data_IF_976672723222
#
_entry.id   IF_976672723222
#
_cell.length_a   1.000
_cell.length_b   1.000
_cell.length_c   1.000
_cell.angle_alpha   90.00
_cell.angle_beta   90.00
_cell.angle_gamma   90.00
#
_symmetry.space_group_name_H-M   'P 1'
#
loop_
_entity.id
_entity.type
_entity.pdbx_description
1 polymer ?
#
# COMPACT_ATOMS: atom_id res chain seq x y z
N UNK A 1 -18.70 25.80 -35.98
CA UNK A 1 -19.53 26.32 -34.32
C UNK A 1 -19.12 25.06 -33.42
N UNK A 2 -17.90 25.24 -32.96
CA UNK A 2 -17.53 24.05 -31.69
C UNK A 2 -18.65 24.43 -30.18
N UNK A 3 -19.33 23.35 -29.14
CA UNK A 3 -19.95 24.16 -28.73
C UNK A 3 -18.68 22.77 -27.20
N UNK A 4 -18.38 23.82 -26.88
CA UNK A 4 -17.71 23.79 -25.48
C UNK A 4 -18.35 22.89 -24.08
N UNK A 5 -18.31 21.18 -24.37
CA UNK A 5 -18.82 20.30 -23.12
C UNK A 5 -17.90 20.94 -21.54
N UNK A 6 -18.28 21.72 -20.86
CA UNK A 6 -17.75 22.24 -19.76
C UNK A 6 -16.97 21.45 -19.00
N UNK A 7 -15.76 21.33 -19.14
CA UNK A 7 -14.52 20.86 -18.13
C UNK A 7 -15.00 21.82 -17.48
N UNK A 8 -14.83 22.17 -16.00
CA UNK A 8 -14.80 23.24 -14.88
C UNK A 8 -13.06 23.26 -15.48
N UNK A 9 -12.62 24.19 -15.58
CA UNK A 9 -11.17 24.91 -15.29
C UNK A 9 -10.47 24.39 -14.18
N UNK A 10 -9.25 23.65 -14.28
CA UNK A 10 -8.22 23.53 -13.23
C UNK A 10 -7.96 24.33 -12.10
N UNK A 11 -7.98 25.64 -12.48
CA UNK A 11 -7.86 26.78 -11.39
C UNK A 11 -9.42 26.78 -10.54
N UNK A 12 -10.72 26.91 -11.09
CA UNK A 12 -11.61 26.72 -9.88
C UNK A 12 -11.97 25.58 -8.56
N UNK A 13 -10.92 24.19 -8.83
CA UNK A 13 -11.05 23.24 -7.99
C UNK A 13 -9.55 23.73 -6.85
N UNK A 14 -9.08 24.95 -7.38
CA UNK A 14 -7.00 25.23 -6.46
C UNK A 14 -7.87 26.25 -6.10
N UNK A 15 -8.74 26.94 -6.16
CA UNK A 15 -9.24 28.49 -5.56
C UNK A 15 -9.23 28.71 -3.85
N UNK A 16 -9.17 27.46 -3.11
CA UNK A 16 -10.00 27.02 -1.86
C UNK A 16 -8.23 26.49 -1.03
N UNK A 17 -7.40 26.01 -1.72
CA UNK A 17 -6.14 25.41 -0.54
C UNK A 17 -5.42 26.30 -0.69
N UNK A 18 -4.23 26.46 0.53
CA UNK A 18 -3.09 27.15 0.27
C UNK A 18 -2.06 25.94 -0.16
N UNK A 19 -1.25 26.73 -0.99
CA UNK A 19 -0.17 25.97 -1.89
C UNK A 19 1.12 25.84 -0.73
N UNK A 20 1.12 24.39 -0.10
CA UNK A 20 2.30 24.27 1.05
C UNK A 20 3.29 23.33 0.03
N UNK A 21 3.54 23.16 -1.29
CA UNK A 21 4.31 22.43 -1.93
C UNK A 21 3.53 21.06 -2.49
N UNK A 22 2.63 20.18 -1.88
CA UNK A 22 2.16 18.47 -2.12
C UNK A 22 1.41 19.21 -3.44
N UNK A 23 1.13 18.00 -4.66
CA UNK A 23 0.35 18.15 -6.11
C UNK A 23 -1.01 17.48 -5.32
N UNK A 24 -2.02 18.43 -5.42
CA UNK A 24 -3.32 17.29 -5.61
C UNK A 24 -3.69 16.74 -6.49
N UNK A 25 -4.24 15.66 -5.89
CA UNK A 25 -4.62 14.17 -6.96
C UNK A 25 -6.38 14.45 -7.30
N UNK A 26 -6.43 14.31 -8.65
CA UNK A 26 -7.55 14.92 -9.21
C UNK A 26 -8.43 12.76 -8.68
N UNK A 27 -9.98 13.73 -8.27
CA UNK A 27 -10.85 12.97 -7.95
C UNK A 27 -11.65 12.71 -8.54
N UNK A 28 -12.21 11.38 -9.15
CA UNK A 28 -13.23 11.45 -10.29
C UNK A 28 -14.78 12.09 -10.08
N UNK A 29 -15.32 12.98 -10.61
CA UNK A 29 -16.50 13.40 -10.60
C UNK A 29 -17.53 12.18 -9.90
N UNK A 30 -18.61 12.66 -9.19
CA UNK A 30 -19.84 11.10 -9.12
C UNK A 30 -18.71 10.16 -8.72
N UNK A 31 -17.86 9.64 -8.08
CA UNK A 31 -16.59 8.79 -7.33
C UNK A 31 -17.33 8.49 -6.14
N UNK A 32 -18.49 9.35 -5.57
CA UNK A 32 -18.72 9.29 -3.58
C UNK A 32 -19.36 8.10 -3.56
N UNK A 33 -18.98 7.30 -2.14
CA UNK A 33 -19.11 6.11 -1.59
C UNK A 33 -20.51 6.90 -0.73
N UNK A 34 -20.67 7.94 -0.31
CA UNK A 34 -21.22 8.64 0.73
C UNK A 34 -22.79 8.58 -0.02
N UNK A 35 -22.85 9.11 -1.14
CA UNK A 35 -24.19 9.49 -1.85
C UNK A 35 -24.33 8.28 -2.80
N UNK A 36 -23.80 6.98 -3.00
CA UNK A 36 -24.10 5.95 -3.49
C UNK A 36 -23.72 6.37 -4.99
N UNK A 37 -22.89 7.66 -5.59
CA UNK A 37 -22.83 8.47 -6.89
C UNK A 37 -21.61 7.48 -7.52
N UNK A 38 -20.67 6.88 -6.88
CA UNK A 38 -19.55 5.70 -7.27
C UNK A 38 -20.16 4.58 -8.19
N UNK A 39 -21.43 4.06 -7.62
CA UNK A 39 -22.35 2.77 -8.20
C UNK A 39 -23.09 3.16 -9.24
N UNK A 40 -23.15 4.57 -9.47
CA UNK A 40 -24.23 4.69 -10.26
C UNK A 40 -23.94 5.61 -11.85
N UNK A 41 -24.72 5.43 -13.09
CA UNK A 41 -24.33 6.25 -13.98
C UNK A 41 -23.37 5.26 -15.61
N UNK A 42 -22.40 5.86 -16.09
CA UNK A 42 -21.95 5.41 -17.50
C UNK A 42 -20.58 5.72 -17.24
N UNK A 43 -20.41 6.18 -16.70
CA UNK A 43 -18.68 6.62 -16.76
C UNK A 43 -18.06 5.13 -17.12
N UNK A 44 -17.07 5.33 -17.92
CA UNK A 44 -16.37 4.18 -19.18
C UNK A 44 -15.35 3.64 -17.76
N UNK A 45 -14.76 4.31 -16.53
CA UNK A 45 -13.84 3.89 -15.77
C UNK A 45 -14.44 2.81 -14.62
N UNK A 46 -15.85 3.36 -14.69
CA UNK A 46 -16.36 2.43 -13.28
C UNK A 46 -16.56 0.84 -13.98
N UNK A 47 -16.83 0.71 -15.45
CA UNK A 47 -16.85 -0.62 -15.91
C UNK A 47 -15.30 -1.30 -15.69
N UNK A 48 -14.36 -0.40 -16.07
CA UNK A 48 -13.31 -0.80 -16.09
C UNK A 48 -12.65 -1.49 -15.05
N UNK A 49 -12.39 -0.86 -13.99
CA UNK A 49 -12.14 -1.62 -12.92
C UNK A 49 -12.99 -1.80 -12.55
N UNK A 50 -14.35 -2.57 -12.37
CA UNK A 50 -15.21 -3.30 -12.03
C UNK A 50 -15.46 -2.84 -10.59
N UNK A 51 -16.09 -1.81 -10.21
CA UNK A 51 -16.11 -0.81 -9.22
C UNK A 51 -17.05 -1.24 -8.27
N UNK A 52 -18.24 -2.02 -9.39
CA UNK A 52 -19.11 -2.56 -8.58
C UNK A 52 -18.82 -3.98 -7.50
N UNK A 53 -17.86 -4.35 -8.11
CA UNK A 53 -17.34 -5.43 -7.52
C UNK A 53 -16.15 -5.20 -6.24
N UNK A 54 -16.93 -5.68 -4.96
CA UNK A 54 -16.60 -5.78 -4.10
C UNK A 54 -15.57 -6.30 -3.22
N UNK A 55 -15.52 -7.51 -4.04
CA UNK A 55 -14.10 -8.74 -3.22
C UNK A 55 -13.00 -8.10 -3.26
N UNK A 56 -12.33 -8.60 -2.40
CA UNK A 56 -10.57 -8.84 -2.98
C UNK A 56 -10.16 -9.36 -3.57
N UNK A 57 -9.25 -8.92 -4.23
CA UNK A 57 -8.28 -9.67 -5.36
C UNK A 57 -8.06 -11.04 -4.98
N UNK A 58 -8.32 -12.29 -6.03
CA UNK A 58 -8.43 -13.47 -5.60
C UNK A 58 -6.74 -14.06 -5.78
N UNK A 59 -6.00 -12.99 -6.32
CA UNK A 59 -4.80 -13.99 -6.43
C UNK A 59 -4.02 -13.28 -4.92
N UNK A 60 -3.15 -14.34 -4.84
CA UNK A 60 -2.34 -14.71 -3.70
C UNK A 60 -0.95 -13.51 -4.23
N UNK A 61 -0.50 -13.59 -2.97
CA UNK A 61 1.22 -13.31 -3.14
C UNK A 61 1.93 -14.22 -3.46
N UNK A 62 3.36 -14.47 -4.02
CA UNK A 62 4.41 -15.48 -3.89
C UNK A 62 3.61 -16.64 -5.32
N UNK A 63 2.91 -16.07 -6.04
CA UNK A 63 2.24 -17.19 -7.05
C UNK A 63 3.30 -18.06 -8.18
N UNK A 64 4.22 -17.08 -8.25
CA UNK A 64 5.82 -17.62 -8.58
C UNK A 64 7.16 -17.54 -8.20
N UNK A 65 6.82 -17.92 -6.75
CA UNK A 65 8.07 -18.51 -5.79
C UNK A 65 8.92 -19.69 -6.08
N UNK A 66 7.49 -20.72 -6.59
CA UNK A 66 8.91 -22.18 -7.40
C UNK A 66 8.28 -22.34 -8.61
N UNK A 67 8.02 -21.89 -9.09
CA UNK A 67 7.89 -22.03 -11.25
C UNK A 67 8.31 -23.20 -11.49
N UNK A 68 7.53 -24.23 -12.40
CA UNK A 68 8.25 -25.67 -12.85
C UNK A 68 8.88 -25.34 -14.17
N UNK A 69 8.46 -24.47 -14.87
CA UNK A 69 9.00 -24.15 -16.21
C UNK A 69 10.09 -23.40 -16.03
N UNK A 70 11.03 -23.13 -15.30
CA UNK A 70 12.21 -21.87 -15.33
C UNK A 70 12.71 -22.51 -16.22
N UNK A 71 13.02 -21.32 -16.80
CA UNK A 71 14.25 -21.17 -17.95
C UNK A 71 15.59 -20.72 -17.36
N UNK A 72 16.78 -21.31 -17.00
CA UNK A 72 17.38 -20.26 -16.19
C UNK A 72 18.71 -20.27 -17.11
N UNK A 73 19.57 -18.68 -17.41
CA UNK A 73 20.79 -18.68 -18.57
C UNK A 73 21.58 -17.59 -17.27
N UNK A 74 22.77 -17.90 -17.04
CA UNK A 74 23.34 -17.36 -16.36
C UNK A 74 23.27 -16.82 -14.86
N UNK A 75 22.66 -18.00 -14.47
CA UNK A 75 21.81 -17.85 -12.68
C UNK A 75 20.46 -17.06 -12.81
N UNK A 76 20.35 -16.05 -13.81
CA UNK A 76 19.31 -15.78 -14.04
C UNK A 76 17.63 -16.24 -14.76
N UNK A 77 16.58 -16.36 -14.40
CA UNK A 77 15.16 -16.97 -14.78
C UNK A 77 14.69 -16.31 -16.33
N UNK A 78 14.50 -16.65 -17.22
CA UNK A 78 14.19 -15.70 -18.32
C UNK A 78 12.90 -16.19 -18.71
N UNK A 79 12.26 -16.83 -18.21
CA UNK A 79 11.46 -16.88 -18.34
C UNK A 79 10.00 -16.06 -17.55
N UNK A 80 10.10 -15.93 -16.40
CA UNK A 80 9.90 -15.26 -14.96
C UNK A 80 10.55 -14.23 -14.87
N UNK A 81 10.44 -13.01 -15.81
CA UNK A 81 10.74 -11.81 -15.90
C UNK A 81 10.14 -10.96 -15.03
N UNK A 82 10.78 -9.99 -14.48
CA UNK A 82 10.38 -8.91 -13.13
C UNK A 82 9.43 -7.70 -14.00
N UNK A 83 8.34 -7.12 -13.69
CA UNK A 83 7.51 -6.08 -13.88
C UNK A 83 7.31 -4.77 -13.88
N UNK A 84 6.79 -3.90 -14.05
CA UNK A 84 6.58 -2.57 -13.44
C UNK A 84 5.74 -3.00 -12.41
N UNK A 85 6.42 -2.32 -11.35
CA UNK A 85 5.22 -2.61 -10.37
C UNK A 85 5.38 -1.18 -9.52
N UNK A 86 4.48 -1.08 -8.30
CA UNK A 86 4.04 0.54 -8.17
C UNK A 86 4.10 0.38 -6.37
N UNK A 87 4.40 0.92 -5.75
CA UNK A 87 4.88 0.48 -4.30
C UNK A 87 4.94 2.03 -3.51
N UNK A 88 4.06 1.45 -2.79
CA UNK A 88 3.22 2.57 -1.97
C UNK A 88 4.44 2.37 -0.24
N UNK A 89 4.97 3.75 -0.17
CA UNK A 89 5.51 3.86 0.83
C UNK A 89 5.12 4.52 2.17
N UNK A 90 4.39 5.35 1.83
CA UNK A 90 3.79 6.40 3.58
C UNK A 90 2.47 6.51 3.08
N UNK A 91 1.32 6.77 4.15
CA UNK A 91 0.06 7.44 3.76
C UNK A 91 -0.38 8.57 5.50
N UNK A 92 0.09 9.67 5.16
CA UNK A 92 0.54 10.71 6.03
C UNK A 92 -0.95 11.69 6.30
N UNK A 93 -1.49 11.42 7.26
CA UNK A 93 -2.80 12.54 7.43
C UNK A 93 -2.57 13.75 7.66
N UNK A 94 -2.68 14.52 6.71
CA UNK A 94 -2.04 16.04 6.78
C UNK A 94 -2.30 17.05 7.09
N UNK A 95 -3.94 17.00 6.53
CA UNK A 95 -4.60 18.11 7.19
C UNK A 95 -6.02 17.58 8.22
N UNK A 96 -6.58 17.96 9.05
CA UNK A 96 -7.90 17.67 9.58
C UNK A 96 -8.38 19.05 9.89
N UNK A 97 -9.93 19.32 9.15
CA UNK A 97 -10.53 20.73 10.13
C UNK A 97 -11.68 20.49 11.08
N UNK A 98 -11.36 19.24 11.70
CA UNK A 98 -12.18 19.32 12.54
C UNK A 98 -11.74 18.84 14.11
N UNK A 99 -11.33 19.77 15.22
CA UNK A 99 -10.86 19.57 16.60
C UNK A 99 -9.13 19.96 16.60
N UNK A 100 -8.94 19.60 17.36
CA UNK A 100 -7.55 19.89 17.49
C UNK A 100 -6.35 18.84 18.39
N UNK A 101 -7.29 17.58 18.29
CA UNK A 101 -6.79 16.69 18.68
C UNK A 101 -6.91 15.28 18.00
N UNK A 102 -6.35 14.52 18.35
CA UNK A 102 -6.07 13.09 18.17
C UNK A 102 -7.64 12.79 17.74
N UNK A 103 -7.82 12.22 16.58
CA UNK A 103 -9.17 11.28 15.70
C UNK A 103 -9.24 9.91 15.79
N UNK A 104 -10.34 9.49 16.10
CA UNK A 104 -10.00 7.98 15.53
C UNK A 104 -10.93 7.89 14.23
N UNK A 105 -10.07 6.72 12.94
CA UNK A 105 -9.92 6.80 11.91
C UNK A 105 -10.56 5.31 11.78
N UNK A 106 -11.29 5.07 10.71
CA UNK A 106 -11.55 3.76 9.97
C UNK A 106 -11.83 3.52 8.62
N UNK A 107 -12.11 3.45 8.02
CA UNK A 107 -12.57 2.95 6.44
C UNK A 107 -10.89 2.22 5.88
N UNK A 108 -11.26 2.45 4.36
CA UNK A 108 -10.16 1.82 3.35
C UNK A 108 -9.54 2.78 2.18
N UNK A 109 -8.35 2.16 2.19
CA UNK A 109 -7.89 2.82 0.46
C UNK A 109 -7.57 1.63 0.29
N UNK A 110 -7.83 1.04 -1.09
CA UNK A 110 -7.25 0.12 -2.34
C UNK A 110 -6.66 0.60 -3.45
N UNK A 111 -6.21 -0.25 -3.89
CA UNK A 111 -5.55 -0.02 -4.92
C UNK A 111 -6.49 -1.54 -5.81
N UNK A 112 -6.70 -0.36 -7.21
CA UNK A 112 -6.87 -1.53 -8.42
C UNK A 112 -5.95 -1.17 -9.25
N UNK A 113 -5.68 -2.55 -10.35
CA UNK A 113 -4.39 -2.13 -11.17
C UNK A 113 -4.87 -3.46 -12.24
N UNK A 114 -4.43 -3.48 -13.73
CA UNK A 114 -4.86 -4.50 -14.48
C UNK A 114 -4.73 -5.75 -14.28
N UNK A 115 -3.78 -6.02 -13.38
CA UNK A 115 -3.81 -7.63 -13.05
C UNK A 115 -4.53 -8.15 -12.32
N UNK A 116 -4.94 -7.60 -11.32
CA UNK A 116 -6.85 -8.39 -10.85
C UNK A 116 -7.32 -6.77 -10.28
N UNK A 117 -8.41 -6.35 -11.35
CA UNK A 117 -9.39 -5.04 -10.93
C UNK A 117 -10.14 -4.99 -10.07
N UNK A 118 -9.56 -6.23 -8.65
CA UNK A 118 -10.65 -5.84 -7.59
C UNK A 118 -9.91 -5.07 -6.39
N UNK A 119 -10.29 -4.96 -5.46
CA UNK A 119 -9.67 -4.33 -4.46
C UNK A 119 -8.24 -5.02 -3.54
N UNK A 120 -7.31 -4.36 -3.93
CA UNK A 120 -6.27 -4.63 -3.07
C UNK A 120 -5.92 -3.61 -1.93
N UNK A 121 -5.80 -4.25 -0.56
CA UNK A 121 -6.12 -3.21 0.60
C UNK A 121 -5.14 -2.49 0.94
N UNK A 122 -4.84 -1.92 1.13
CA UNK A 122 -3.25 -1.04 1.26
C UNK A 122 -3.51 -0.48 2.96
N UNK A 123 -4.76 -0.15 3.40
CA UNK A 123 -5.36 0.37 4.31
C UNK A 123 -6.81 -0.49 4.75
N UNK A 124 -7.21 -1.12 5.61
CA UNK A 124 -8.56 -1.32 6.09
C UNK A 124 -8.97 -1.31 7.48
N UNK A 125 -9.77 -0.44 8.17
CA UNK A 125 -10.15 -0.42 9.29
C UNK A 125 -11.44 -0.27 9.74
N UNK A 126 -11.72 -1.14 10.60
CA UNK A 126 -13.17 -1.65 10.90
C UNK A 126 -13.69 -0.43 11.92
N UNK A 127 -14.89 0.27 11.68
CA UNK A 127 -15.32 1.16 12.77
C UNK A 127 -15.49 0.74 14.36
N UNK A 128 -15.45 -0.51 14.80
CA UNK A 128 -15.89 -1.02 15.70
C UNK A 128 -13.67 -1.37 16.33
N UNK A 129 -12.91 -1.32 15.87
CA UNK A 129 -11.83 -1.20 15.89
C UNK A 129 -11.01 -0.31 15.27
N UNK A 130 -11.30 1.16 15.35
CA UNK A 130 -10.74 2.56 14.77
C UNK A 130 -9.00 2.80 15.04
N UNK A 131 -8.25 3.18 14.88
CA UNK A 131 -6.62 3.85 14.68
C UNK A 131 -7.30 5.00 15.46
N UNK A 132 -6.33 5.11 16.42
CA UNK A 132 -6.02 6.94 16.93
C UNK A 132 -4.89 7.64 16.38
N UNK A 133 -5.16 8.57 15.39
CA UNK A 133 -4.06 9.37 14.51
C UNK A 133 -4.51 11.04 14.86
N UNK A 134 -3.13 11.61 15.11
CA UNK A 134 -2.71 13.24 14.96
C UNK A 134 -2.52 13.54 13.93
N UNK A 135 -2.93 14.61 13.51
CA UNK A 135 -2.26 15.49 12.26
C UNK A 135 -1.34 15.37 12.14
N UNK A 136 -0.60 15.45 10.87
CA UNK A 136 0.90 15.33 10.55
C UNK A 136 1.49 13.76 11.11
N UNK A 137 0.54 12.89 11.80
CA UNK A 137 1.26 11.56 11.97
C UNK A 137 1.05 10.48 10.54
N UNK A 138 1.89 9.04 10.68
CA UNK A 138 1.41 8.17 9.59
C UNK A 138 0.08 7.45 9.84
N UNK A 139 -0.12 7.09 8.80
CA UNK A 139 -1.61 5.74 8.82
C UNK A 139 -0.54 5.09 9.11
N UNK A 140 -0.87 4.01 9.91
CA UNK A 140 -0.30 2.90 9.74
C UNK A 140 -0.99 1.61 8.26
N UNK A 141 -0.21 1.43 7.90
CA UNK A 141 -0.88 0.43 6.74
C UNK A 141 -0.36 -1.08 6.71
N UNK A 142 -1.44 -1.69 6.83
CA UNK A 142 -1.48 -3.73 6.61
C UNK A 142 -0.99 -3.85 5.31
N UNK A 143 -0.56 -2.79 4.21
CA UNK A 143 0.13 -3.28 3.14
C UNK A 143 -0.50 -3.79 1.98
N UNK A 144 -0.43 -3.66 1.02
CA UNK A 144 -1.33 -4.74 -0.12
C UNK A 144 -1.20 -6.16 0.24
N UNK A 145 -2.50 -6.88 -0.44
CA UNK A 145 -2.74 -8.41 -0.45
C UNK A 145 -1.57 -9.15 -1.05
N UNK A 146 -1.07 -8.28 -2.45
CA UNK A 146 -0.43 -8.77 -3.42
C UNK A 146 0.40 -7.61 -3.99
N UNK A 147 1.33 -7.71 -4.90
CA UNK A 147 2.45 -6.48 -5.55
C UNK A 147 1.19 -6.20 -6.42
N UNK A 148 1.86 -4.78 -6.84
CA UNK A 148 0.57 -3.90 -7.27
C UNK A 148 1.34 -3.71 -8.83
N UNK A 149 0.51 -4.05 -10.07
CA UNK A 149 0.86 -3.97 -11.74
C UNK A 149 1.14 -2.44 -11.51
N UNK A 150 1.96 -1.96 -12.55
CA UNK A 150 2.53 -0.23 -13.05
C UNK A 150 2.71 -0.30 -14.41
N UNK A 151 2.20 -1.52 -15.01
CA UNK A 151 2.24 -1.45 -16.54
C UNK A 151 0.42 -0.86 -17.10
N UNK A 152 -0.32 -0.85 -16.40
CA UNK A 152 -1.86 0.15 -16.86
C UNK A 152 -1.61 1.23 -15.82
N UNK A 153 -2.83 1.97 -15.79
CA UNK A 153 -3.27 2.77 -14.87
C UNK A 153 -3.98 1.94 -13.72
N UNK A 154 -3.45 2.73 -12.63
CA UNK A 154 -3.46 2.39 -11.27
C UNK A 154 -4.83 3.40 -10.73
N UNK A 155 -5.93 2.67 -10.10
CA UNK A 155 -7.31 2.72 -9.55
C UNK A 155 -6.60 3.25 -8.45
N UNK A 156 -6.58 4.37 -7.62
CA UNK A 156 -6.85 4.48 -5.84
C UNK A 156 -8.04 4.44 -5.66
N UNK A 157 -8.72 3.83 -4.70
CA UNK A 157 -10.38 3.64 -4.15
C UNK A 157 -10.07 4.18 -2.50
N UNK A 158 -11.08 4.97 -2.22
CA UNK A 158 -11.23 5.34 -0.93
C UNK A 158 -12.01 5.63 0.06
N UNK A 159 -12.99 5.14 1.15
CA UNK A 159 -13.58 5.90 1.74
C UNK A 159 -12.71 5.54 3.48
N UNK A 160 -12.53 7.05 4.16
CA UNK A 160 -11.90 6.91 5.57
C UNK A 160 -12.80 7.84 5.84
N UNK A 161 -13.29 7.71 7.18
CA UNK A 161 -13.84 8.14 8.02
C UNK A 161 -13.34 8.37 9.50
N UNK A 162 -13.83 9.62 9.92
CA UNK A 162 -13.45 10.20 11.47
C UNK A 162 -14.58 9.73 12.20
N UNK A 163 -13.97 8.34 13.01
CA UNK A 163 -15.61 8.71 14.18
C UNK A 163 -16.27 9.17 14.90
N UNK A 164 -17.66 9.17 15.46
CA UNK A 164 -17.58 10.33 16.47
C UNK A 164 -18.62 9.20 17.46
N UNK A 165 -18.65 9.88 18.62
CA UNK A 165 -19.54 9.68 19.28
C UNK A 165 -20.90 8.89 19.61
N UNK A 166 -21.51 9.23 18.44
CA UNK A 166 -22.74 8.53 17.64
C UNK A 166 -22.46 7.63 16.92
N UNK A 167 -23.96 7.40 15.97
CA UNK A 167 -24.15 5.94 15.11
C UNK A 167 -22.88 6.92 13.83
N UNK A 168 -22.84 5.49 13.29
CA UNK A 168 -21.93 5.89 11.85
C UNK A 168 -22.58 6.69 10.74
N UNK A 169 -24.00 7.09 10.80
CA UNK A 169 -23.82 7.70 9.86
C UNK A 169 -23.74 9.78 10.12
N UNK A 170 -23.63 9.61 11.40
CA UNK A 170 -23.10 10.73 11.77
C UNK A 170 -21.24 11.25 11.59
N UNK A 171 -20.68 10.38 11.47
CA UNK A 171 -19.54 9.79 11.34
C UNK A 171 -18.98 11.16 10.04
N UNK A 172 -17.61 11.86 10.63
CA UNK A 172 -17.34 12.56 9.86
C UNK A 172 -16.14 11.94 8.26
N UNK A 173 -16.67 12.49 7.23
CA UNK A 173 -15.79 11.78 5.95
C UNK A 173 -14.68 12.55 6.06
N UNK A 174 -13.61 11.61 6.30
CA UNK A 174 -12.43 12.40 6.01
C UNK A 174 -11.76 12.51 4.34
N UNK A 175 -11.58 11.33 3.58
CA UNK A 175 -11.72 11.56 2.44
C UNK A 175 -12.90 9.99 1.67
N UNK A 176 -13.41 10.69 0.38
CA UNK A 176 -13.97 10.02 -0.20
C UNK A 176 -13.93 9.96 -2.09
N UNK A 177 -13.87 8.31 -2.71
CA UNK A 177 -13.32 8.54 -3.62
C UNK A 177 -12.86 7.71 -4.68
N UNK A 178 -12.50 7.96 -5.70
CA UNK A 178 -11.89 7.26 -6.07
C UNK A 178 -10.65 8.38 -7.63
N UNK A 179 -9.60 8.01 -7.52
CA UNK A 179 -8.29 8.63 -7.99
C UNK A 179 -8.17 7.74 -9.11
N UNK A 180 -6.81 8.48 -10.04
CA UNK A 180 -6.33 7.76 -10.98
C UNK A 180 -4.84 8.15 -11.35
N UNK A 181 -4.16 7.06 -10.93
CA UNK A 181 -2.50 6.92 -11.49
C UNK A 181 -2.06 6.82 -12.49
N UNK A 182 -1.85 7.59 -13.00
CA UNK A 182 -1.67 7.42 -14.98
C UNK A 182 0.49 6.83 -14.62
N UNK A 183 0.35 5.66 -14.90
CA UNK A 183 1.54 5.01 -14.60
C UNK A 183 2.60 5.54 -15.42
N UNK A 184 2.78 6.08 -16.62
CA UNK A 184 2.89 6.81 -17.89
C UNK A 184 3.45 8.25 -17.50
N UNK A 185 2.66 9.03 -16.25
CA UNK A 185 3.35 10.32 -16.50
C UNK A 185 4.23 10.46 -14.88
N UNK A 186 4.48 8.95 -14.26
CA UNK A 186 5.73 8.81 -13.06
C UNK A 186 6.92 8.97 -13.68
N UNK A 187 7.69 10.03 -13.31
CA UNK A 187 9.20 9.42 -13.22
C UNK A 187 9.49 7.74 -12.77
N UNK A 188 10.31 7.30 -13.57
CA UNK A 188 10.97 5.57 -12.99
C UNK A 188 11.89 6.15 -11.82
N UNK A 189 11.39 5.24 -11.17
CA UNK A 189 12.27 4.79 -10.01
C UNK A 189 12.55 6.51 -8.93
N UNK A 190 11.57 7.08 -9.21
CA UNK A 190 11.60 8.28 -8.50
C UNK A 190 10.77 8.33 -7.16
N UNK A 191 10.51 8.88 -5.88
CA UNK A 191 9.50 9.24 -5.18
C UNK A 191 8.66 10.30 -5.14
N UNK A 192 6.95 10.14 -5.70
CA UNK A 192 6.58 11.52 -5.32
C UNK A 192 5.47 11.24 -4.37
N UNK A 193 5.06 12.56 -4.03
CA UNK A 193 3.89 13.01 -2.59
C UNK A 193 3.13 13.68 -3.26
N UNK A 194 1.90 13.21 -3.37
CA UNK A 194 0.38 13.72 -3.88
C UNK A 194 -0.32 13.62 -2.33
N UNK A 195 -1.60 14.40 -2.67
CA UNK A 195 -2.56 14.87 -1.65
C UNK A 195 -3.89 14.48 -1.83
N UNK A 196 -4.72 13.82 -1.62
CA UNK A 196 -5.98 13.30 -1.55
C UNK A 196 -6.64 14.38 -0.79
N UNK A 197 -7.70 15.19 -1.25
CA UNK A 197 -8.41 15.90 -0.49
C UNK A 197 -9.57 15.69 -0.20
N UNK A 198 -10.37 15.57 1.06
CA UNK A 198 -11.73 15.13 1.19
C UNK A 198 -12.64 16.53 1.75
N UNK A 199 -13.77 16.51 3.17
CA UNK A 199 -14.59 17.51 3.46
C UNK A 199 -14.40 17.48 4.66
N UNK A 200 -13.71 16.54 5.22
CA UNK A 200 -12.88 17.08 6.86
C UNK A 200 -11.56 16.70 7.16
N UNK A 201 -10.46 17.04 6.22
CA UNK A 201 -9.46 16.84 5.80
C UNK A 201 -8.31 16.40 4.83
N UNK A 202 -7.32 16.33 5.00
CA UNK A 202 -6.30 15.51 3.55
C UNK A 202 -5.67 14.57 3.88
N UNK A 203 -5.50 13.26 3.33
CA UNK A 203 -4.02 12.40 3.35
C UNK A 203 -3.28 12.58 2.11
N UNK A 204 -1.82 12.92 2.82
CA UNK A 204 -1.05 12.75 1.88
C UNK A 204 -0.29 11.05 1.32
N UNK A 205 0.04 10.81 0.24
CA UNK A 205 0.46 9.75 -0.15
C UNK A 205 1.58 10.26 -0.95
N UNK A 206 2.47 8.80 -0.06
CA UNK A 206 3.95 8.47 -0.91
C UNK A 206 4.08 7.23 -1.50
N UNK A 207 4.74 7.62 -3.18
CA UNK A 207 4.87 6.24 -3.72
C UNK A 207 6.60 6.85 -4.93
N UNK A 208 6.06 5.35 -5.62
CA UNK A 208 6.76 5.00 -6.61
C UNK A 208 6.55 4.44 -7.74
N UNK A 209 6.82 4.61 -9.23
CA UNK A 209 6.90 3.70 -10.24
C UNK A 209 8.35 2.86 -10.10
N UNK A 210 8.10 1.68 -9.60
CA UNK A 210 9.74 0.84 -9.99
C UNK A 210 9.98 0.51 -11.42
N UNK A 211 10.34 -0.14 -12.02
CA UNK A 211 10.63 -0.73 -13.22
C UNK A 211 11.56 -2.51 -12.76
N UNK A 212 11.46 -2.89 -13.84
CA UNK A 212 11.96 -4.50 -13.58
C UNK A 212 11.77 -4.85 -12.23
N UNK A 213 11.10 -5.03 -11.25
CA UNK A 213 10.87 -5.21 -10.02
C UNK A 213 10.06 -6.84 -10.06
N UNK A 214 10.24 -6.86 -8.56
CA UNK A 214 9.83 -8.32 -8.22
C UNK A 214 8.86 -8.52 -6.93
N UNK A 215 8.03 -9.06 -6.65
CA UNK A 215 6.76 -8.76 -5.16
C UNK A 215 7.96 -9.48 -4.42
N UNK A 216 8.75 -8.99 -2.93
CA UNK A 216 9.22 -9.42 -1.55
C UNK A 216 8.06 -9.56 -1.04
N UNK A 217 7.63 -11.01 0.00
CA UNK A 217 6.95 -11.25 0.76
C UNK A 217 7.27 -11.23 2.35
N UNK A 218 7.36 -10.66 3.09
CA UNK A 218 7.87 -10.86 4.43
C UNK A 218 7.24 -11.31 5.68
N UNK A 219 7.89 -12.18 5.86
CA UNK A 219 7.42 -12.71 7.10
C UNK A 219 7.93 -13.08 8.53
N UNK A 220 7.93 -12.52 9.33
CA UNK A 220 8.89 -12.27 10.71
C UNK A 220 8.36 -13.08 11.86
N UNK A 221 8.82 -13.91 12.18
CA UNK A 221 8.70 -14.67 13.67
C UNK A 221 9.52 -14.20 14.76
N UNK A 222 9.40 -13.99 15.69
CA UNK A 222 9.59 -13.79 17.04
C UNK A 222 9.71 -14.97 17.60
N UNK A 223 10.65 -14.96 18.53
CA UNK A 223 10.74 -16.41 19.90
C UNK A 223 11.09 -16.12 20.63
N UNK A 224 11.96 -16.96 21.54
CA UNK A 224 12.78 -16.87 22.83
C UNK A 224 12.82 -15.80 23.34
N UNK A 225 11.20 -14.88 23.47
CA UNK A 225 10.99 -13.52 24.22
C UNK A 225 11.50 -13.72 25.34
N UNK A 226 12.66 -12.67 25.89
CA UNK A 226 12.76 -12.57 27.44
C UNK A 226 11.86 -11.96 28.21
N UNK A 227 11.90 -10.91 28.07
CA UNK A 227 11.34 -9.57 28.09
C UNK A 227 10.43 -8.88 27.07
N UNK A 228 9.22 -8.52 28.16
CA UNK A 228 8.37 -7.35 26.60
C UNK A 228 9.25 -6.04 26.14
N UNK A 229 8.64 -5.72 24.85
CA UNK A 229 9.80 -4.81 24.58
C UNK A 229 9.05 -4.24 23.02
N UNK A 230 9.65 -3.03 23.03
CA UNK A 230 8.98 -2.35 21.91
C UNK A 230 9.59 -2.57 20.64
N UNK A 231 9.26 -2.87 19.38
CA UNK A 231 9.32 -3.50 18.08
C UNK A 231 8.91 -2.12 17.01
N UNK A 232 9.77 -1.41 16.28
CA UNK A 232 9.65 -0.80 15.29
C UNK A 232 10.72 -0.99 13.75
N UNK A 233 9.68 -2.00 13.30
CA UNK A 233 10.42 -2.67 11.66
C UNK A 233 9.68 -1.89 10.46
N UNK A 234 11.01 -1.14 9.79
CA UNK A 234 10.82 -0.46 8.63
C UNK A 234 11.97 -1.21 7.77
N UNK A 235 10.84 -0.96 6.41
CA UNK A 235 11.86 -1.33 5.24
C UNK A 235 12.43 -0.18 4.25
N UNK A 236 13.43 -0.84 3.54
CA UNK A 236 13.84 0.38 2.61
C UNK A 236 13.88 -0.93 1.25
N UNK A 237 13.88 -0.04 0.40
CA UNK A 237 13.77 -1.26 -0.88
C UNK A 237 14.19 -0.20 -2.16
N UNK A 238 14.76 -0.86 -2.95
CA UNK A 238 15.39 -0.30 -4.71
C UNK A 238 16.21 0.74 -4.55
N UNK A 239 16.96 1.31 -3.54
CA UNK A 239 17.83 2.22 -3.48
C UNK A 239 17.03 3.58 -2.80
N UNK A 240 16.08 3.80 -2.71
CA UNK A 240 15.28 4.73 -2.32
C UNK A 240 15.42 5.03 -0.71
N UNK A 241 14.63 6.35 -0.20
CA UNK A 241 15.59 6.41 0.92
C UNK A 241 13.78 6.49 2.02
N UNK A 242 13.22 6.16 1.13
CA UNK A 242 11.58 6.12 1.65
C UNK A 242 11.38 5.07 2.61
N UNK A 243 10.91 5.27 3.62
CA UNK A 243 10.23 4.21 4.93
C UNK A 243 9.50 3.11 4.59
N UNK A 244 9.31 2.60 4.39
CA UNK A 244 8.19 1.68 4.17
C UNK A 244 7.86 0.87 6.36
N UNK A 245 7.17 1.76 6.51
CA UNK A 245 6.84 0.63 8.36
C UNK A 245 5.49 -0.28 8.04
N UNK A 246 6.59 -1.09 8.38
CA UNK A 246 5.81 -2.54 8.76
C UNK A 246 5.39 -2.71 9.94
N UNK A 247 5.81 -2.94 10.90
CA UNK A 247 5.14 -2.81 12.33
C UNK A 247 5.45 -1.97 13.16
N UNK A 248 4.59 -1.74 14.33
CA UNK A 248 5.38 -0.59 15.56
C UNK A 248 4.49 -1.49 16.34
N UNK A 249 5.13 -1.70 17.30
CA UNK A 249 4.15 -1.86 18.61
C UNK A 249 5.07 -2.60 19.48
N UNK A 250 4.64 -3.16 20.61
CA UNK A 250 5.10 -3.91 21.83
C UNK A 250 5.08 -5.45 21.92
N UNK A 251 5.80 -6.28 21.81
CA UNK A 251 6.28 -7.28 21.74
C UNK A 251 6.32 -8.16 23.32
N UNK A 252 5.08 -8.96 24.16
CA UNK A 252 5.31 -9.32 24.86
C UNK A 252 5.86 -10.87 24.71
N UNK A 253 5.36 -11.76 24.23
CA UNK A 253 5.41 -12.87 23.86
C UNK A 253 6.19 -13.71 22.35
N UNK A 254 6.51 -14.52 22.09
CA UNK A 254 6.65 -15.36 20.69
C UNK A 254 5.33 -15.24 20.18
N UNK A 255 5.63 -14.67 18.90
CA UNK A 255 4.56 -14.43 17.78
C UNK A 255 5.22 -14.25 16.81
N UNK A 256 4.01 -14.38 15.47
CA UNK A 256 4.57 -13.80 13.94
C UNK A 256 3.65 -12.69 13.56
N UNK A 257 4.80 -11.55 13.33
CA UNK A 257 3.56 -10.53 12.82
C UNK A 257 3.02 -10.74 11.52
N UNK A 258 1.81 -9.66 11.15
CA UNK A 258 1.24 -9.95 9.90
C UNK A 258 2.20 -9.63 8.67
N UNK A 259 1.97 -10.82 7.63
CA UNK A 259 2.88 -10.34 6.44
C UNK A 259 2.73 -9.24 5.50
N UNK A 260 4.04 -8.65 5.09
CA UNK A 260 4.07 -7.53 4.43
C UNK A 260 4.12 -8.09 2.86
N UNK A 261 3.52 -7.04 1.87
CA UNK A 261 4.34 -7.38 0.87
C UNK A 261 4.75 -5.94 0.07
N UNK A 262 6.16 -5.77 -0.16
CA UNK A 262 6.91 -5.18 -1.01
C UNK A 262 6.72 -5.03 -2.32
N UNK A 263 7.42 -4.20 -3.29
CA UNK A 263 7.90 -4.19 -4.57
C UNK A 263 9.19 -3.60 -4.29
N UNK A 264 10.27 -4.82 -5.08
CA UNK A 264 11.47 -4.50 -5.31
C UNK A 264 12.32 -4.95 -6.61
N UNK A 265 13.26 -3.55 -6.64
CA UNK A 265 13.68 -3.77 -8.11
C UNK A 265 14.69 -5.17 -8.29
N UNK A 266 15.07 -5.33 -9.46
CA UNK A 266 15.67 -6.55 -9.56
C UNK A 266 17.38 -6.19 -9.16
N UNK A 267 18.06 -7.41 -7.93
CA UNK A 267 19.09 -7.04 -8.36
C UNK A 267 20.02 -5.83 -7.53
N UNK A 268 18.53 -4.98 -6.71
CA UNK A 268 18.85 -4.06 -5.90
C UNK A 268 18.69 -4.61 -4.20
N UNK A 269 19.15 -4.29 -3.45
CA UNK A 269 18.77 -4.11 -2.14
C UNK A 269 17.36 -4.11 -1.63
N UNK A 270 17.12 -4.79 -0.45
CA UNK A 270 15.89 -4.95 0.22
C UNK A 270 16.60 -4.78 1.58
N UNK A 271 16.25 -3.70 2.33
CA UNK A 271 16.61 -3.75 3.74
C UNK A 271 15.94 -3.72 4.65
N UNK A 272 15.86 -4.40 6.09
CA UNK A 272 14.95 -4.26 7.06
C UNK A 272 16.00 -3.57 8.43
N UNK A 273 15.06 -2.61 8.67
CA UNK A 273 15.73 -2.01 10.16
C UNK A 273 14.96 -2.04 11.12
N UNK A 274 15.26 -2.72 12.31
CA UNK A 274 14.57 -3.02 13.65
C UNK A 274 15.03 -2.14 14.30
N UNK A 275 14.44 -1.53 14.85
CA UNK A 275 14.41 -1.30 16.44
C UNK A 275 13.50 -1.44 17.18
N UNK A 276 14.79 -1.95 18.44
CA UNK A 276 13.91 -2.47 19.46
C UNK A 276 14.61 -1.60 20.89
N UNK A 277 13.56 -1.37 21.55
CA UNK A 277 13.91 -0.83 23.11
C UNK A 277 13.01 -1.27 24.21
N UNK A 278 13.68 -1.20 25.27
CA UNK A 278 12.99 -1.21 26.38
C UNK A 278 11.93 0.14 27.08
N UNK A 279 10.74 0.05 27.08
CA UNK A 279 10.24 1.09 27.76
C UNK A 279 10.79 2.31 27.79
N UNK A 280 11.80 2.22 28.71
CA UNK A 280 12.40 3.36 29.07
C UNK A 280 14.20 3.27 28.94
N UNK A 281 14.42 2.97 27.61
CA UNK A 281 15.60 2.46 27.62
C UNK A 281 16.52 3.05 26.35
N UNK A 282 17.72 3.34 25.97
CA UNK A 282 18.07 3.85 24.45
C UNK A 282 17.60 2.03 23.73
N UNK A 283 17.21 2.51 22.20
CA UNK A 283 16.54 1.54 21.47
C UNK A 283 17.88 0.95 20.66
N UNK A 284 18.33 -0.05 20.70
CA UNK A 284 18.88 -0.91 19.53
C UNK A 284 18.84 -0.84 18.59
N UNK A 285 19.43 -0.69 17.76
CA UNK A 285 18.91 -0.95 16.21
C UNK A 285 19.81 -2.45 15.16
N UNK A 286 18.88 -2.91 14.36
CA UNK A 286 19.75 -4.22 14.13
C UNK A 286 18.99 -4.02 12.21
N UNK A 287 19.50 -4.20 11.13
CA UNK A 287 19.58 -4.37 10.05
C UNK A 287 19.57 -5.95 9.75
N UNK A 288 18.97 -6.45 8.59
CA UNK A 288 19.02 -7.67 7.65
C UNK A 288 18.63 -7.22 6.45
N UNK A 289 19.53 -7.39 5.23
CA UNK A 289 19.21 -7.08 3.59
C UNK A 289 19.30 -8.01 2.95
N UNK A 290 19.12 -8.30 2.14
CA UNK A 290 18.58 -9.51 1.17
C UNK A 290 18.13 -8.87 -0.66
N UNK A 291 19.23 -9.36 -1.19
CA UNK A 291 19.20 -8.90 -2.57
C UNK A 291 18.09 -9.28 -3.65
N UNK A 292 17.64 -8.66 -4.27
CA UNK A 292 15.64 -9.37 -4.98
C UNK A 292 16.62 -9.95 -6.53
N UNK A 293 15.63 -10.86 -6.11
CA UNK A 293 15.65 -12.45 -7.45
C UNK A 293 14.11 -12.44 -7.72
N UNK A 294 14.34 -12.89 -9.15
CA UNK A 294 13.07 -13.12 -9.68
C UNK A 294 12.39 -14.42 -8.69
N UNK A 295 12.86 -15.29 -8.45
CA UNK A 295 11.99 -16.25 -7.22
C UNK A 295 12.24 -16.95 -6.19
N UNK A 296 12.20 -17.78 -5.36
CA UNK A 296 12.60 -18.21 -4.25
C UNK A 296 12.50 -17.81 -3.09
N UNK A 297 12.95 -18.77 -2.12
CA UNK A 297 13.19 -18.05 -0.49
C UNK A 297 14.23 -18.26 -0.22
N UNK A 298 14.42 -16.92 1.04
CA UNK A 298 15.57 -17.05 1.68
C UNK A 298 15.19 -16.48 3.27
N UNK A 299 15.90 -17.07 3.99
CA UNK A 299 15.55 -17.13 5.62
C UNK A 299 16.73 -16.67 6.20
N UNK A 300 16.89 -15.92 7.03
CA UNK A 300 17.81 -14.89 8.32
C UNK A 300 17.56 -15.03 9.40
N UNK A 301 18.40 -15.77 10.30
CA UNK A 301 18.03 -15.66 11.84
C UNK A 301 18.70 -14.54 12.21
N UNK A 302 18.13 -13.97 13.11
CA UNK A 302 19.06 -12.85 14.06
C UNK A 302 18.50 -12.54 15.69
N UNK A 303 19.66 -13.10 16.75
CA UNK A 303 19.21 -13.32 17.71
C UNK A 303 19.86 -11.53 18.53
N UNK A 304 19.14 -11.18 19.13
CA UNK A 304 18.97 -10.25 20.08
C UNK A 304 18.70 -10.17 21.44
N UNK A 305 19.02 -8.95 22.34
CA UNK A 305 19.18 -9.11 23.73
C UNK A 305 17.93 -9.41 24.30
N UNK A 306 16.89 -8.96 23.02
CA UNK A 306 15.76 -8.85 23.89
C UNK A 306 14.05 -11.07 23.11
N UNK A 307 15.12 -11.11 21.98
CA UNK A 307 14.42 -12.12 21.22
C UNK A 307 15.49 -12.66 20.07
N UNK A 308 14.76 -13.95 19.69
CA UNK A 308 15.22 -14.52 18.72
C UNK A 308 14.45 -14.31 17.30
N UNK A 309 14.94 -13.36 16.44
CA UNK A 309 14.02 -12.73 15.13
C UNK A 309 14.59 -14.04 14.17
N UNK A 310 13.56 -14.58 13.51
CA UNK A 310 13.51 -14.91 11.64
C UNK A 310 12.42 -14.27 11.10
N UNK A 311 13.89 -13.77 10.01
CA UNK A 311 13.17 -13.13 8.88
C UNK A 311 13.02 -14.12 7.79
N UNK A 312 11.89 -14.26 7.36
CA UNK A 312 11.91 -14.84 5.83
C UNK A 312 11.08 -14.15 4.94
N UNK A 313 11.89 -13.92 3.69
CA UNK A 313 11.78 -13.18 2.05
C UNK A 313 11.65 -14.08 1.31
N UNK A 314 10.12 -14.19 0.88
CA UNK A 314 9.45 -15.07 -0.36
C UNK A 314 9.86 -13.67 -1.74
N UNK A 315 10.69 -14.41 -2.43
CA UNK A 315 10.25 -13.50 -3.86
C UNK A 315 9.57 -14.10 -5.12
N UNK A 316 8.64 -13.33 -5.57
CA UNK A 316 7.80 -13.93 -6.96
C UNK A 316 7.78 -12.83 -7.80
N UNK A 317 7.61 -13.28 -9.31
CA UNK A 317 7.79 -12.18 -10.30
C UNK A 317 5.59 -11.82 -10.16
N UNK A 318 5.25 -11.00 -10.65
CA UNK A 318 3.74 -11.10 -10.89
C UNK A 318 3.51 -12.09 -11.80
N UNK A 319 3.01 -12.86 -12.06
CA UNK A 319 1.47 -13.39 -13.07
C UNK A 319 1.48 -12.84 -14.36
N UNK A 320 1.63 -13.49 -14.96
CA UNK A 320 1.45 -12.44 -16.74
C UNK A 320 -0.39 -12.97 -17.16
N UNK A 321 -0.63 -11.81 -17.57
CA UNK A 321 -2.23 -11.74 -17.81
C UNK A 321 -3.20 -12.75 -18.24
N UNK A 322 -1.97 -13.78 -18.67
CA UNK A 322 -2.92 -15.07 -19.67
C UNK A 322 -3.63 -15.84 -18.57
N UNK A 323 -2.98 -16.23 -17.40
CA UNK A 323 -3.19 -17.40 -16.42
C UNK A 323 -4.04 -17.20 -15.38
N UNK A 324 -4.81 -16.05 -15.29
CA UNK A 324 -5.42 -15.38 -14.23
C UNK A 324 -7.08 -15.53 -14.28
N UNK A 325 -7.01 -16.53 -15.50
CA UNK A 325 -8.70 -16.65 -15.61
C UNK A 325 -8.75 -17.76 -16.39
N UNK A 326 -7.66 -19.40 -16.24
CA UNK A 326 -8.31 -20.52 -16.57
C UNK A 326 -7.96 -21.43 -15.03
N UNK A 327 -8.80 -21.27 -14.26
CA UNK A 327 -9.71 -21.93 -13.29
C UNK A 327 -10.86 -21.62 -12.88
N UNK A 328 -11.70 -21.57 -13.76
CA UNK A 328 -13.27 -21.80 -13.45
C UNK A 328 -14.31 -22.44 -14.40
N UNK A 329 -14.40 -22.94 -15.28
CA UNK A 329 -14.81 -23.27 -16.39
C UNK A 329 -14.70 -25.07 -16.15
N UNK A 330 -15.21 -25.71 -15.13
CA UNK A 330 -15.83 -27.11 -16.22
C UNK A 330 -17.23 -27.61 -14.84
N UNK A 331 -18.24 -28.50 -15.66
CA UNK A 331 -19.38 -28.20 -14.98
C UNK A 331 -19.80 -28.59 -13.41
#
# INVERSE_FOLDING_TARGET
MASSSGVKGWDEQMAGYPFDGVVPMAIFPKSSHHDGSIYKGRHAWKKEYRIADRNETWLEPMMLTDPSDCCILDGACMQHTPSGMFQIFSLKLAKIHVGCGPVELYGYIAMRDDLDRLLNYVVSFKRDDPIIVEQGSLINMSGPKRGIDSHGNILIEYDMRIKTAEEEKHDLQLIDGASIIVSKDLQKCHTFTSRIYGDCGAVDFTASRLENAVEATLEVVISEVQNSFNLCLSCFTSGLNEEIRLFNGTIGESCGLKRSVVAVVIASWMTLKFKLGAESSSSAEHHCSFIANNHGIFTQKMKTDFALLSVKVTWSTLPRGSHAHSSSSQP
#
